data_IF_767365610007
#
_entry.id   IF_767365610007
#
_cell.length_a   1.000
_cell.length_b   1.000
_cell.length_c   1.000
_cell.angle_alpha   90.00
_cell.angle_beta   90.00
_cell.angle_gamma   90.00
#
_symmetry.space_group_name_H-M   'P 1'
#
loop_
_entity.id
_entity.type
_entity.pdbx_description
1 polymer ?
#
# COMPACT_ATOMS: atom_id res chain seq x y z
N UNK A 1 -11.94 -30.25 13.89
CA UNK A 1 -11.64 -28.75 14.86
C UNK A 1 -12.30 -27.60 13.95
N UNK A 2 -12.88 -26.45 14.60
CA UNK A 2 -13.97 -25.63 13.98
C UNK A 2 -12.98 -24.27 13.52
N UNK A 3 -13.04 -24.12 12.56
CA UNK A 3 -12.33 -23.02 11.54
C UNK A 3 -12.59 -21.45 11.72
N UNK A 4 -11.92 -20.93 12.35
CA UNK A 4 -11.93 -19.63 12.98
C UNK A 4 -12.40 -18.62 11.88
N UNK A 5 -13.09 -17.81 12.25
CA UNK A 5 -14.04 -16.38 11.08
C UNK A 5 -13.65 -15.38 11.35
N UNK A 6 -13.56 -14.43 10.78
CA UNK A 6 -13.20 -13.35 11.16
C UNK A 6 -14.75 -12.17 10.28
N UNK A 7 -14.30 -10.93 10.71
CA UNK A 7 -14.99 -9.91 10.34
C UNK A 7 -13.86 -9.51 9.07
N UNK A 8 -14.12 -9.30 7.43
CA UNK A 8 -13.45 -9.02 6.71
C UNK A 8 -13.79 -9.09 5.31
N UNK A 9 -13.28 -8.12 4.48
CA UNK A 9 -14.04 -7.57 3.27
C UNK A 9 -12.98 -7.37 1.69
N UNK A 10 -13.24 -8.25 1.00
CA UNK A 10 -12.45 -8.32 -0.30
C UNK A 10 -12.26 -6.85 -0.68
N UNK A 11 -10.86 -6.10 -1.30
CA UNK A 11 -10.90 -5.06 -2.09
C UNK A 11 -9.83 -5.69 -2.74
N UNK A 12 -9.93 -4.66 -4.35
CA UNK A 12 -8.87 -4.37 -5.18
C UNK A 12 -8.70 -2.95 -5.26
N UNK A 13 -7.42 -2.85 -5.80
CA UNK A 13 -6.60 -1.59 -5.97
C UNK A 13 -5.52 -2.33 -6.95
N UNK A 14 -5.65 -0.47 -7.90
CA UNK A 14 -4.07 -0.33 -9.03
C UNK A 14 -3.33 0.68 -8.80
N UNK A 15 -2.27 1.01 -9.24
CA UNK A 15 -1.80 2.57 -9.41
C UNK A 15 -2.65 3.54 -10.21
N UNK A 16 -3.09 4.60 -10.08
CA UNK A 16 -3.70 5.12 -10.84
C UNK A 16 -3.19 5.55 -11.91
N UNK A 17 -2.35 5.83 -12.37
CA UNK A 17 -2.34 5.50 -14.44
C UNK A 17 -2.22 4.06 -14.57
N UNK A 18 -2.13 3.19 -13.98
CA UNK A 18 -2.53 1.84 -14.29
C UNK A 18 -3.53 1.02 -13.81
N UNK A 19 -4.62 1.55 -14.42
CA UNK A 19 -6.33 0.63 -14.17
C UNK A 19 -6.22 -0.53 -15.03
N UNK A 20 -7.30 -0.89 -13.95
CA UNK A 20 -7.63 -2.56 -14.69
C UNK A 20 -9.35 -2.50 -14.07
N UNK A 21 -9.66 -3.64 -15.01
CA UNK A 21 -10.89 -4.27 -14.75
C UNK A 21 -10.48 -5.44 -14.39
N UNK A 22 -11.73 -5.98 -13.59
CA UNK A 22 -11.55 -7.44 -12.79
C UNK A 22 -12.58 -8.18 -14.01
N UNK A 23 -12.26 -9.40 -14.48
CA UNK A 23 -13.15 -10.25 -15.19
C UNK A 23 -13.54 -11.00 -14.51
N UNK A 24 -12.83 -11.51 -13.71
CA UNK A 24 -12.89 -12.87 -12.64
C UNK A 24 -12.34 -12.76 -11.40
N UNK A 25 -12.76 -13.18 -10.04
CA UNK A 25 -11.59 -13.28 -8.97
C UNK A 25 -12.36 -13.32 -7.91
N UNK A 26 -11.60 -14.77 -7.58
CA UNK A 26 -12.65 -15.09 -5.88
C UNK A 26 -11.29 -15.79 -5.14
N UNK A 27 -11.58 -15.31 -3.56
CA UNK A 27 -10.99 -16.09 -2.46
C UNK A 27 -11.73 -17.29 -2.14
N UNK A 28 -10.64 -18.27 -2.33
CA UNK A 28 -10.98 -20.01 -2.17
C UNK A 28 -11.16 -20.39 -0.59
N UNK A 29 -11.99 -20.90 -0.24
CA UNK A 29 -11.57 -21.82 0.75
C UNK A 29 -12.11 -22.95 1.13
N UNK A 30 -10.74 -24.05 1.64
CA UNK A 30 -11.09 -25.55 1.01
C UNK A 30 -12.25 -25.91 1.51
N UNK A 31 -13.07 -25.64 2.44
CA UNK A 31 -14.42 -25.88 3.35
C UNK A 31 -15.48 -25.10 3.19
N UNK A 32 -15.45 -24.02 2.09
CA UNK A 32 -16.29 -22.92 1.88
C UNK A 32 -16.36 -21.91 1.06
N UNK A 33 -17.60 -21.57 0.06
CA UNK A 33 -17.63 -20.51 -0.66
C UNK A 33 -17.12 -19.35 -0.24
N UNK A 34 -15.79 -18.93 -0.68
CA UNK A 34 -15.31 -17.74 -0.28
C UNK A 34 -15.82 -16.86 -1.47
N UNK A 35 -15.37 -15.27 -0.86
CA UNK A 35 -16.07 -14.27 -1.53
C UNK A 35 -15.63 -14.13 -2.76
N UNK A 36 -16.50 -13.40 -3.66
CA UNK A 36 -16.17 -12.66 -5.06
C UNK A 36 -15.31 -11.57 -4.90
N UNK A 37 -13.92 -11.36 -5.77
CA UNK A 37 -13.46 -10.33 -5.93
C UNK A 37 -14.60 -8.79 -6.21
N UNK A 38 -14.45 -7.56 -5.79
CA UNK A 38 -15.29 -6.91 -6.64
C UNK A 38 -14.81 -6.52 -8.27
N UNK A 39 -16.63 -6.58 -9.04
CA UNK A 39 -16.19 -6.39 -9.86
C UNK A 39 -16.44 -5.41 -10.92
N UNK A 40 -15.77 -4.40 -10.35
CA UNK A 40 -15.84 -2.87 -10.55
C UNK A 40 -15.27 -2.89 -12.51
N UNK A 41 -15.64 -1.99 -13.39
CA UNK A 41 -15.44 -1.64 -14.29
C UNK A 41 -14.10 -1.17 -14.82
N UNK A 42 -13.62 -0.26 -14.13
CA UNK A 42 -12.29 0.56 -14.00
C UNK A 42 -11.94 1.03 -12.29
N UNK A 43 -10.71 0.27 -12.16
CA UNK A 43 -10.32 0.26 -10.95
C UNK A 43 -8.71 1.30 -10.85
N UNK A 44 -8.70 2.25 -10.36
CA UNK A 44 -7.41 3.12 -10.72
C UNK A 44 -7.29 3.82 -9.07
N UNK A 45 -7.87 3.28 -8.32
CA UNK A 45 -7.75 4.53 -7.07
C UNK A 45 -6.48 4.71 -6.32
N UNK A 46 -4.94 4.05 -6.57
CA UNK A 46 -4.00 3.83 -6.08
C UNK A 46 -3.81 2.94 -5.42
N UNK A 47 -2.35 2.73 -5.33
CA UNK A 47 -1.40 1.78 -4.98
C UNK A 47 -1.63 1.05 -3.58
N UNK A 48 -2.23 -0.15 -3.49
CA UNK A 48 -2.76 -0.38 -2.09
C UNK A 48 -4.05 0.19 -1.62
N UNK A 49 -4.49 0.84 -2.19
CA UNK A 49 -5.38 1.54 -1.86
C UNK A 49 -6.97 0.84 -2.24
N UNK A 50 -7.86 0.51 -1.37
CA UNK A 50 -9.60 0.23 -2.01
C UNK A 50 -9.88 1.15 -2.76
N UNK A 51 -10.05 0.64 -4.22
CA UNK A 51 -10.89 1.51 -5.64
C UNK A 51 -11.76 0.90 -5.83
N UNK A 52 -12.52 -0.31 -5.14
CA UNK A 52 -13.62 -1.07 -5.28
C UNK A 52 -14.07 -1.92 -3.93
N UNK A 53 -15.21 -1.70 -3.27
CA UNK A 53 -15.74 -2.70 -2.46
C UNK A 53 -16.91 -3.15 -3.02
N UNK A 54 -17.38 -4.44 -2.74
CA UNK A 54 -18.09 -5.95 -2.51
C UNK A 54 -18.58 -6.14 -1.44
N UNK A 55 -19.23 -6.00 -0.31
CA UNK A 55 -19.88 -6.62 0.66
C UNK A 55 -21.29 -7.90 0.27
N UNK A 56 -20.61 -8.64 -0.19
CA UNK A 56 -21.58 -10.00 -0.31
C UNK A 56 -21.10 -11.09 0.53
N UNK A 57 -22.46 -12.01 1.14
CA UNK A 57 -22.27 -13.03 2.08
C UNK A 57 -21.90 -12.63 3.58
N UNK A 58 -21.87 -13.95 4.23
CA UNK A 58 -21.57 -13.27 5.89
C UNK A 58 -21.18 -12.48 6.38
N UNK A 59 -21.14 -11.89 7.54
CA UNK A 59 -20.01 -10.94 8.04
C UNK A 59 -18.65 -11.70 8.48
N UNK A 60 -19.18 -12.49 9.15
CA UNK A 60 -17.76 -13.42 9.51
C UNK A 60 -17.91 -14.36 8.26
N UNK A 61 -16.13 -14.43 8.17
CA UNK A 61 -16.29 -15.43 6.98
C UNK A 61 -14.54 -16.72 7.43
N UNK A 62 -14.59 -17.55 6.67
CA UNK A 62 -13.09 -18.17 7.19
C UNK A 62 -11.96 -17.22 6.36
N UNK A 63 -10.67 -17.29 6.54
CA UNK A 63 -9.94 -16.84 6.09
C UNK A 63 -9.29 -17.60 4.99
N UNK A 64 -9.10 -17.17 3.57
CA UNK A 64 -8.63 -17.89 2.23
C UNK A 64 -7.81 -18.62 2.14
N UNK A 65 -7.66 -19.61 1.66
CA UNK A 65 -6.58 -20.39 1.30
C UNK A 65 -5.89 -20.52 -0.04
N UNK A 66 -6.33 -19.78 -0.86
CA UNK A 66 -6.57 -19.30 -2.36
C UNK A 66 -6.69 -18.04 -2.87
N UNK A 67 -6.27 -17.83 -4.08
CA UNK A 67 -7.00 -16.38 -4.81
C UNK A 67 -6.89 -16.77 -6.27
N UNK A 68 -7.89 -16.75 -7.08
CA UNK A 68 -7.90 -16.60 -8.40
C UNK A 68 -8.62 -15.61 -8.88
N UNK A 69 -7.78 -15.33 -9.87
CA UNK A 69 -7.96 -13.95 -10.92
C UNK A 69 -7.66 -13.39 -11.79
N UNK A 70 -8.54 -13.22 -12.81
CA UNK A 70 -7.97 -12.83 -13.99
C UNK A 70 -8.77 -11.10 -14.05
N UNK A 71 -7.86 -10.57 -14.87
CA UNK A 71 -8.17 -9.00 -15.15
C UNK A 71 -7.72 -8.68 -16.43
N UNK A 72 -8.35 -6.96 -17.06
CA UNK A 72 -8.07 -6.70 -17.96
C UNK A 72 -7.32 -5.53 -17.73
N UNK A 73 -5.83 -5.27 -18.23
CA UNK A 73 -5.00 -3.89 -17.81
C UNK A 73 -4.84 -2.76 -18.43
N UNK A 74 -5.75 -2.07 -18.50
CA UNK A 74 -6.26 -0.85 -19.38
C UNK A 74 -5.02 -0.12 -20.15
N UNK A 75 -4.00 -0.28 -19.50
CA UNK A 75 -2.52 0.73 -20.19
C UNK A 75 -2.16 -0.26 -20.80
N UNK A 76 -2.11 -1.48 -20.95
CA UNK A 76 -1.07 -2.14 -21.54
C UNK A 76 -2.18 -2.70 -22.77
N UNK A 77 -3.58 -2.93 -22.48
CA UNK A 77 -4.16 -3.48 -23.08
C UNK A 77 -4.14 -5.38 -23.51
N UNK A 78 -3.81 -5.74 -22.36
CA UNK A 78 -3.68 -7.58 -21.94
C UNK A 78 -4.36 -8.02 -20.82
N UNK A 79 -5.13 -8.88 -20.93
CA UNK A 79 -5.74 -9.86 -20.31
C UNK A 79 -4.27 -10.40 -19.25
N UNK A 80 -4.30 -10.73 -17.69
CA UNK A 80 -3.54 -11.75 -16.60
C UNK A 80 -4.48 -12.44 -16.19
N UNK A 81 -3.70 -13.88 -15.82
CA UNK A 81 -4.12 -14.83 -14.74
C UNK A 81 -3.80 -15.29 -14.10
N UNK A 82 -4.13 -15.37 -12.79
CA UNK A 82 -3.46 -16.66 -11.77
C UNK A 82 -4.33 -17.08 -10.93
N UNK A 83 -3.82 -18.20 -9.98
CA UNK A 83 -4.12 -19.02 -9.40
C UNK A 83 -2.78 -19.06 -7.91
N UNK A 84 -3.18 -18.62 -7.10
CA UNK A 84 -2.07 -18.41 -5.84
C UNK A 84 -2.59 -19.14 -4.78
N UNK A 85 -1.53 -19.81 -3.85
CA UNK A 85 -1.76 -20.54 -2.43
C UNK A 85 -1.16 -19.22 -1.64
N UNK A 86 -2.11 -18.60 -0.64
CA UNK A 86 -2.11 -17.74 0.00
C UNK A 86 -1.43 -18.20 1.76
N UNK A 87 -0.59 -17.34 1.85
CA UNK A 87 0.02 -17.63 3.29
C UNK A 87 -1.05 -17.53 4.81
N UNK A 88 -1.53 -18.60 4.76
CA UNK A 88 -2.72 -18.39 5.63
C UNK A 88 -2.25 -18.46 6.85
N UNK A 89 -1.38 -19.23 7.11
CA UNK A 89 -0.75 -19.09 8.87
C UNK A 89 -0.40 -17.80 9.22
N UNK A 90 0.39 -17.24 8.23
CA UNK A 90 0.38 -15.70 8.57
C UNK A 90 -0.36 -14.68 8.44
N UNK A 91 -1.31 -15.41 8.02
CA UNK A 91 -2.75 -13.73 7.59
C UNK A 91 -3.17 -14.47 9.34
N UNK A 92 -3.49 -15.53 8.91
CA UNK A 92 -4.44 -16.13 10.72
C UNK A 92 -3.64 -15.27 11.71
N UNK A 93 -2.15 -15.41 12.13
CA UNK A 93 -1.64 -15.02 12.75
C UNK A 93 -1.94 -13.52 12.69
N UNK A 94 -2.20 -12.84 12.13
CA UNK A 94 -1.81 -11.38 12.29
C UNK A 94 -3.52 -11.08 12.53
N UNK A 95 -4.46 -12.05 12.11
CA UNK A 95 -5.76 -11.72 12.90
C UNK A 95 -5.80 -11.79 14.01
N UNK A 96 -5.35 -12.80 14.69
CA UNK A 96 -4.95 -13.53 16.16
C UNK A 96 -4.33 -12.38 16.36
N UNK A 97 -3.87 -11.65 16.35
CA UNK A 97 -2.28 -10.86 17.21
C UNK A 97 -3.21 -9.25 16.90
N UNK A 98 -3.66 -9.17 16.02
CA UNK A 98 -4.67 -7.93 15.66
C UNK A 98 -3.35 -6.61 16.10
N UNK A 99 -3.76 -5.48 16.67
CA UNK A 99 -2.84 -4.39 16.78
C UNK A 99 -3.61 -3.32 17.54
N UNK A 100 -2.77 -2.28 18.71
CA UNK A 100 -3.64 -1.40 19.28
C UNK A 100 -3.66 -0.56 18.34
N UNK A 101 -4.64 0.64 18.46
CA UNK A 101 -4.85 1.84 17.72
C UNK A 101 -4.34 2.66 18.66
N UNK A 102 -3.07 3.45 18.18
CA UNK A 102 -3.22 4.78 19.36
C UNK A 102 -3.85 5.50 19.38
N UNK A 103 -5.03 6.30 18.68
CA UNK A 103 -5.71 7.00 18.72
C UNK A 103 -7.01 6.87 19.76
N UNK A 104 -7.24 5.51 19.50
CA UNK A 104 -8.85 5.27 20.78
C UNK A 104 -8.10 4.05 21.64
N UNK A 105 -6.93 3.74 21.71
CA UNK A 105 -6.42 2.98 22.40
C UNK A 105 -6.94 1.70 22.92
N UNK A 106 -7.79 1.27 21.77
CA UNK A 106 -8.19 0.51 21.38
C UNK A 106 -7.60 -0.91 20.50
N UNK A 107 -7.78 -2.14 20.89
CA UNK A 107 -7.29 -3.54 20.09
C UNK A 107 -8.05 -3.61 19.23
N UNK A 108 -7.54 -4.08 17.92
CA UNK A 108 -7.84 -3.81 16.75
C UNK A 108 -7.53 -5.13 16.21
N UNK A 109 -8.66 -5.59 14.73
CA UNK A 109 -7.69 -6.57 13.65
C UNK A 109 -7.88 -5.89 12.83
N UNK A 110 -7.07 -6.42 11.52
CA UNK A 110 -7.61 -5.99 10.40
C UNK A 110 -8.96 -6.63 9.19
N UNK A 111 -9.66 -5.99 8.89
CA UNK A 111 -10.79 -6.14 8.52
C UNK A 111 -10.95 -6.07 6.80
N UNK A 112 -10.34 -6.10 6.48
CA UNK A 112 -9.97 -5.70 4.60
C UNK A 112 -8.34 -6.76 3.94
N UNK A 113 -9.18 -7.28 3.21
CA UNK A 113 -7.95 -7.81 2.38
C UNK A 113 -8.09 -7.27 1.28
N UNK A 114 -6.70 -6.98 0.68
CA UNK A 114 -7.18 -5.44 -0.58
C UNK A 114 -5.77 -7.06 -1.67
N UNK A 115 -6.41 -6.41 -3.02
CA UNK A 115 -5.64 -7.31 -3.33
C UNK A 115 -4.75 -6.42 -4.65
N UNK A 116 -3.68 -6.03 -4.76
CA UNK A 116 -3.12 -4.76 -5.77
C UNK A 116 -2.76 -5.92 -7.05
N UNK A 117 -2.68 -4.75 -8.00
CA UNK A 117 -2.34 -5.52 -9.62
C UNK A 117 -1.31 -4.39 -9.92
N UNK A 118 -0.12 -4.47 -10.69
CA UNK A 118 0.38 -3.51 -11.53
C UNK A 118 0.55 -4.39 -13.09
N UNK A 119 0.90 -3.56 -14.02
CA UNK A 119 1.68 -3.72 -15.21
C UNK A 119 2.47 -5.00 -15.02
N UNK A 120 2.52 -5.85 -16.38
CA UNK A 120 3.22 -6.95 -16.12
C UNK A 120 2.82 -7.98 -15.58
N UNK A 121 1.42 -8.30 -14.75
CA UNK A 121 1.18 -9.24 -13.85
C UNK A 121 1.56 -9.03 -12.83
N UNK A 122 2.18 -8.25 -11.77
CA UNK A 122 2.35 -8.48 -10.52
C UNK A 122 1.16 -8.20 -9.56
N UNK A 123 0.67 -9.08 -8.70
CA UNK A 123 0.12 -9.14 -7.60
C UNK A 123 0.51 -9.13 -6.22
N UNK A 124 -0.12 -8.00 -5.32
CA UNK A 124 0.25 -8.07 -3.93
C UNK A 124 -1.25 -8.08 -3.08
N UNK A 125 -0.84 -8.83 -2.21
CA UNK A 125 -2.07 -8.92 -0.72
C UNK A 125 -1.64 -8.10 0.17
N UNK A 126 -2.45 -7.48 1.06
CA UNK A 126 -2.34 -6.65 1.99
C UNK A 126 -3.56 -7.29 3.39
N UNK A 127 -3.12 -7.40 4.19
CA UNK A 127 -4.01 -7.14 5.19
C UNK A 127 -4.20 -5.18 5.35
N UNK A 128 -5.30 -4.49 5.52
CA UNK A 128 -5.53 -3.64 6.40
C UNK A 128 -6.69 -3.32 7.38
N UNK A 129 -6.40 -2.29 8.26
CA UNK A 129 -7.56 -2.30 9.13
C UNK A 129 -6.97 -0.68 9.83
N UNK A 130 -8.08 0.15 10.17
CA UNK A 130 -7.96 1.29 10.59
C UNK A 130 -6.69 2.38 10.13
N UNK A 131 -5.59 2.31 10.34
CA UNK A 131 -4.31 3.14 10.25
C UNK A 131 -3.04 2.03 10.21
N UNK A 132 -3.57 0.52 9.86
CA UNK A 132 -2.63 -0.37 9.65
C UNK A 132 -2.65 -0.83 8.64
N UNK A 133 -1.87 -0.92 7.45
CA UNK A 133 -1.63 -1.84 6.43
C UNK A 133 -0.06 -2.97 6.09
N UNK A 134 -0.26 -4.04 6.20
CA UNK A 134 0.45 -5.14 6.26
C UNK A 134 0.82 -5.66 4.63
N UNK A 135 1.88 -5.72 4.71
CA UNK A 135 1.89 -6.85 2.69
C UNK A 135 2.12 -8.53 3.58
N UNK A 136 1.32 -9.10 2.52
CA UNK A 136 1.43 -10.45 3.02
C UNK A 136 1.55 -11.63 2.00
N UNK A 137 1.46 -11.07 0.82
CA UNK A 137 2.41 -12.20 -0.48
C UNK A 137 2.17 -11.07 -1.43
N UNK A 138 3.05 -11.60 -2.43
CA UNK A 138 3.62 -11.54 -3.43
C UNK A 138 3.43 -12.38 -4.52
N UNK A 139 3.08 -12.15 -5.73
CA UNK A 139 2.39 -13.44 -6.64
C UNK A 139 2.69 -12.22 -8.33
N UNK A 140 2.84 -13.63 -9.11
CA UNK A 140 3.57 -13.04 -10.43
C UNK A 140 1.93 -14.08 -11.64
N UNK A 141 0.97 -12.96 -11.88
CA UNK A 141 0.39 -13.64 -13.15
C UNK A 141 0.83 -13.77 -14.18
N UNK A 142 0.35 -14.45 -15.52
CA UNK A 142 1.05 -15.12 -16.59
C UNK A 142 0.09 -14.07 -17.86
N UNK A 143 0.26 -13.35 -18.47
CA UNK A 143 -0.15 -13.00 -19.71
C UNK A 143 -1.15 -14.13 -20.29
N UNK A 144 -2.48 -13.73 -20.35
CA UNK A 144 -3.03 -14.47 -21.91
C UNK A 144 -3.71 -13.78 -22.55
N UNK A 145 -4.33 -14.44 -23.54
CA UNK A 145 -5.41 -14.04 -24.60
C UNK A 145 -6.63 -14.82 -23.97
N UNK A 146 -7.56 -13.96 -24.24
CA UNK A 146 -8.73 -14.32 -24.16
C UNK A 146 -9.68 -13.39 -25.39
N UNK A 147 -10.58 -14.15 -25.59
CA UNK A 147 -11.89 -14.12 -27.05
C UNK A 147 -13.26 -13.96 -26.61
N UNK A 148 -13.99 -13.19 -27.40
CA UNK A 148 -15.41 -13.49 -27.21
C UNK A 148 -15.81 -14.57 -26.62
N UNK A 149 -15.63 -15.99 -26.99
CA UNK A 149 -15.93 -17.33 -27.10
C UNK A 149 -15.01 -17.55 -25.41
N UNK A 150 -14.88 -17.20 -24.96
CA UNK A 150 -13.77 -17.42 -23.53
C UNK A 150 -14.82 -16.57 -22.73
N UNK A 151 -14.97 -15.64 -22.68
CA UNK A 151 -15.44 -14.35 -21.79
C UNK A 151 -17.22 -14.83 -22.09
N UNK A 152 -17.83 -15.09 -23.06
CA UNK A 152 -19.13 -14.72 -23.07
C UNK A 152 -19.37 -13.60 -24.12
N UNK A 153 -21.02 -13.27 -24.44
CA UNK A 153 -21.51 -12.03 -25.13
C UNK A 153 -21.67 -10.72 -24.37
N UNK A 154 -21.40 -10.79 -23.29
CA UNK A 154 -21.53 -9.40 -22.17
C UNK A 154 -20.68 -8.87 -21.92
N UNK A 155 -18.99 -9.59 -22.63
CA UNK A 155 -17.63 -9.02 -22.48
C UNK A 155 -17.49 -8.44 -23.87
N UNK A 156 -18.52 -8.90 -24.93
CA UNK A 156 -18.27 -7.82 -26.57
C UNK A 156 -17.87 -6.93 -26.71
N UNK A 157 -18.03 -6.05 -25.66
CA UNK A 157 -17.96 -4.59 -26.23
C UNK A 157 -16.47 -4.22 -25.72
N UNK A 158 -15.82 -4.74 -25.07
CA UNK A 158 -13.96 -5.05 -24.60
C UNK A 158 -13.37 -5.66 -25.74
N UNK A 159 -13.79 -5.99 -27.04
CA UNK A 159 -12.98 -6.47 -27.87
C UNK A 159 -13.70 -5.49 -29.11
N UNK A 160 -14.28 -4.92 -28.94
CA UNK A 160 -14.23 -3.53 -30.17
C UNK A 160 -13.27 -2.65 -30.29
N UNK A 161 -12.73 -2.96 -31.59
CA UNK A 161 -11.70 -1.75 -32.05
C UNK A 161 -11.40 -0.41 -31.13
N UNK A 162 -10.36 -0.29 -30.45
CA UNK A 162 -10.37 1.25 -30.07
C UNK A 162 -11.05 0.98 -28.22
N UNK A 163 -11.99 0.62 -28.03
CA UNK A 163 -12.70 0.57 -26.62
C UNK A 163 -11.61 0.79 -25.20
N UNK A 164 -10.46 0.15 -25.96
CA UNK A 164 -9.77 -0.34 -24.48
C UNK A 164 -9.15 0.67 -24.33
N UNK A 165 -8.45 1.78 -25.39
CA UNK A 165 -7.63 3.05 -25.37
C UNK A 165 -9.05 4.11 -25.17
N UNK A 166 -9.89 3.96 -25.61
CA UNK A 166 -10.58 5.34 -25.60
C UNK A 166 -11.33 5.05 -24.06
N UNK A 167 -11.58 4.24 -23.46
CA UNK A 167 -11.74 4.07 -22.02
C UNK A 167 -11.08 4.57 -21.00
N UNK A 168 -9.55 4.42 -21.59
CA UNK A 168 -8.47 4.82 -20.78
C UNK A 168 -8.31 6.24 -20.91
N UNK A 169 -8.34 6.58 -22.33
CA UNK A 169 -8.19 8.31 -22.23
C UNK A 169 -9.47 8.67 -21.68
N UNK A 170 -10.67 8.33 -21.83
CA UNK A 170 -11.88 9.25 -21.26
C UNK A 170 -11.82 9.10 -19.57
N UNK A 171 -11.44 8.52 -18.95
CA UNK A 171 -11.30 8.30 -17.45
C UNK A 171 -10.30 8.64 -16.87
N UNK A 172 -8.96 9.03 -17.46
CA UNK A 172 -7.60 10.01 -16.88
C UNK A 172 -8.17 11.09 -16.81
N UNK A 173 -7.54 11.34 -15.75
CA UNK A 173 -6.98 12.78 -15.71
C UNK A 173 -5.87 13.05 -16.72
N UNK A 174 -6.11 14.85 -17.12
CA UNK A 174 -5.13 15.25 -18.18
C UNK A 174 -3.23 15.01 -17.54
N UNK A 175 -3.53 14.96 -16.25
CA UNK A 175 -2.25 15.29 -15.81
C UNK A 175 -1.40 13.70 -16.03
N UNK A 176 -2.22 12.79 -15.22
CA UNK A 176 -1.93 11.32 -15.91
C UNK A 176 -1.62 11.23 -16.94
N UNK A 177 -2.87 11.52 -18.10
CA UNK A 177 -2.14 11.33 -19.24
C UNK A 177 -0.86 11.92 -20.04
N UNK A 178 -0.91 13.40 -19.08
CA UNK A 178 0.67 13.85 -19.91
C UNK A 178 1.89 12.64 -19.00
N UNK A 179 1.57 12.64 -18.05
CA UNK A 179 2.44 11.24 -17.66
C UNK A 179 2.66 10.29 -18.33
N UNK A 180 1.77 9.35 -18.77
CA UNK A 180 1.72 8.45 -19.35
C UNK A 180 2.53 8.22 -20.78
N UNK A 181 2.14 9.78 -21.53
CA UNK A 181 2.76 10.14 -22.17
C UNK A 181 4.04 9.96 -22.44
N UNK A 182 4.76 10.73 -21.53
CA UNK A 182 6.41 11.04 -20.76
C UNK A 182 6.75 9.71 -20.16
N UNK A 183 6.43 9.00 -19.93
CA UNK A 183 7.22 7.96 -18.68
C UNK A 183 6.89 6.13 -19.49
N UNK A 184 5.62 6.53 -20.19
CA UNK A 184 5.63 4.67 -20.37
C UNK A 184 5.05 3.90 -19.59
N UNK A 185 4.81 2.29 -20.01
CA UNK A 185 4.35 1.58 -18.64
C UNK A 185 5.75 1.53 -18.80
N UNK A 186 5.51 1.37 -16.97
CA UNK A 186 6.84 0.97 -15.91
C UNK A 186 6.45 -0.48 -15.59
N UNK A 187 7.08 -1.31 -16.21
CA UNK A 187 6.88 -2.84 -16.34
C UNK A 187 7.75 -3.00 -14.31
N UNK A 188 8.43 -2.34 -13.97
CA UNK A 188 9.86 -2.60 -12.94
C UNK A 188 8.73 -1.49 -12.10
N UNK A 189 7.37 -1.07 -11.84
CA UNK A 189 6.84 -0.53 -11.20
C UNK A 189 7.00 -1.37 -9.66
N UNK A 190 6.42 -2.34 -9.62
CA UNK A 190 6.84 -3.08 -8.37
C UNK A 190 7.60 -3.76 -7.55
N UNK A 191 8.96 -3.29 -8.55
CA UNK A 191 9.71 -4.10 -8.27
C UNK A 191 10.82 -2.66 -7.42
N UNK A 192 10.82 -2.24 -7.69
CA UNK A 192 10.84 -0.20 -6.93
C UNK A 192 10.27 -0.10 -5.67
N UNK A 193 8.90 -0.32 -5.46
CA UNK A 193 7.85 -0.05 -4.47
C UNK A 193 7.76 -1.15 -3.60
N UNK A 194 8.21 -2.29 -3.99
CA UNK A 194 8.22 -3.28 -2.80
C UNK A 194 9.55 -3.44 -2.37
N UNK A 195 10.65 -3.10 -2.59
CA UNK A 195 12.23 -2.31 -1.88
C UNK A 195 12.39 -2.55 -1.34
N UNK A 196 12.82 -3.06 0.28
CA UNK A 196 13.14 -3.28 1.09
C UNK A 196 14.53 -2.86 1.79
N UNK A 197 14.60 -2.09 2.87
CA UNK A 197 15.66 -1.85 3.44
C UNK A 197 16.02 -2.27 4.82
N UNK A 198 16.98 -2.81 5.64
CA UNK A 198 17.08 -2.37 6.58
C UNK A 198 17.08 -1.25 8.06
N UNK A 199 16.31 -0.42 8.40
CA UNK A 199 16.23 0.61 8.98
C UNK A 199 15.66 0.78 9.80
N UNK A 200 15.37 2.02 10.65
CA UNK A 200 14.74 2.60 11.85
C UNK A 200 14.83 4.10 11.48
N UNK A 201 13.30 4.73 12.29
CA UNK A 201 13.29 5.88 12.89
C UNK A 201 14.24 6.21 13.95
N UNK A 202 14.47 7.53 13.70
CA UNK A 202 14.95 8.53 15.41
C UNK A 202 14.29 10.09 15.13
N UNK A 203 14.24 10.49 16.66
CA UNK A 203 13.68 11.85 16.50
C UNK A 203 14.82 12.50 17.65
N UNK A 204 14.64 13.69 17.89
CA UNK A 204 15.09 14.58 18.60
C UNK A 204 14.44 14.35 20.23
N UNK A 205 13.84 13.80 20.93
CA UNK A 205 13.20 13.41 21.62
C UNK A 205 13.46 14.40 23.36
N UNK A 206 14.79 14.34 23.14
CA UNK A 206 15.68 15.32 24.26
C UNK A 206 15.10 16.66 23.98
N UNK A 207 14.64 16.71 23.26
CA UNK A 207 14.00 18.41 23.19
C UNK A 207 12.45 18.16 22.94
N UNK A 208 12.14 17.82 22.37
CA UNK A 208 10.76 17.35 22.03
C UNK A 208 9.66 16.43 21.88
N UNK A 209 8.96 16.40 22.67
CA UNK A 209 7.53 15.69 22.83
C UNK A 209 7.14 14.67 22.02
N UNK A 210 7.34 13.37 21.59
CA UNK A 210 6.53 13.06 20.69
C UNK A 210 5.65 12.18 20.93
N UNK A 211 4.32 12.08 20.13
CA UNK A 211 3.18 11.26 20.20
C UNK A 211 3.16 10.05 19.34
N UNK A 212 3.50 9.94 18.10
CA UNK A 212 3.64 9.20 17.28
C UNK A 212 3.99 9.57 16.44
N UNK A 213 4.88 8.79 15.25
CA UNK A 213 4.65 8.77 13.71
C UNK A 213 4.01 7.67 12.64
N UNK A 214 3.67 8.14 12.11
CA UNK A 214 2.50 7.25 11.14
C UNK A 214 3.34 7.27 10.08
N UNK A 215 3.98 6.40 9.37
CA UNK A 215 4.88 5.82 7.98
C UNK A 215 3.73 5.35 7.01
N UNK A 216 3.68 5.40 5.70
CA UNK A 216 3.28 5.63 4.72
C UNK A 216 4.44 4.96 3.64
N UNK A 217 4.39 3.58 3.55
CA UNK A 217 5.44 3.59 2.56
C UNK A 217 5.36 3.18 1.00
N UNK A 218 6.01 3.11 -0.03
CA UNK A 218 5.58 2.84 -1.32
C UNK A 218 5.16 1.37 -1.56
N UNK A 219 5.47 0.28 -1.12
CA UNK A 219 4.59 -0.80 -1.05
C UNK A 219 3.38 -0.73 -0.62
N UNK A 220 3.30 0.37 -0.29
CA UNK A 220 1.51 0.53 0.34
C UNK A 220 1.46 0.03 2.05
N UNK A 221 2.34 -0.28 2.69
CA UNK A 221 2.41 -0.72 4.20
C UNK A 221 2.12 0.59 4.91
N UNK A 222 1.67 0.70 5.98
CA UNK A 222 1.10 1.67 6.87
C UNK A 222 1.73 1.15 8.57
N UNK A 223 2.38 2.21 8.94
CA UNK A 223 2.45 1.67 10.58
C UNK A 223 1.78 2.77 10.98
N UNK A 224 1.62 2.57 12.36
CA UNK A 224 2.07 3.55 14.01
C UNK A 224 3.13 2.98 14.97
N UNK A 225 3.86 4.00 15.00
CA UNK A 225 5.06 3.59 16.05
C UNK A 225 5.00 4.65 17.11
N UNK A 226 4.67 4.55 18.25
CA UNK A 226 4.31 5.11 19.17
C UNK A 226 4.75 4.87 20.81
N UNK A 227 4.83 5.55 21.84
CA UNK A 227 5.32 5.38 23.08
C UNK A 227 6.51 4.70 23.00
N UNK A 228 7.12 4.09 24.04
CA UNK A 228 8.42 2.75 23.93
C UNK A 228 8.95 2.61 22.76
N UNK A 229 7.89 2.15 21.72
CA UNK A 229 8.07 1.59 20.13
C UNK A 229 9.00 2.79 19.19
N UNK A 230 8.65 3.78 19.74
CA UNK A 230 9.27 5.05 18.68
C UNK A 230 10.62 5.52 19.29
N UNK A 231 10.77 5.63 20.62
CA UNK A 231 12.11 5.67 21.47
C UNK A 231 13.25 4.30 20.90
N UNK A 232 12.50 3.50 20.73
CA UNK A 232 13.58 1.89 20.82
C UNK A 232 13.33 1.42 19.61
N UNK A 233 12.94 2.22 18.19
CA UNK A 233 12.70 1.83 17.24
C UNK A 233 14.32 1.02 16.56
N UNK A 234 14.14 -0.42 16.55
CA UNK A 234 15.72 -1.01 15.41
C UNK A 234 15.15 -1.44 14.44
N UNK A 235 16.17 -1.12 13.89
CA UNK A 235 15.97 -1.30 12.05
C UNK A 235 15.84 -2.85 11.58
N UNK A 236 14.47 -2.74 10.77
CA UNK A 236 14.04 -4.00 10.39
C UNK A 236 13.94 -3.37 8.79
N UNK A 237 13.30 -4.78 8.52
CA UNK A 237 12.85 -4.64 7.31
C UNK A 237 11.50 -3.54 6.40
N UNK A 238 12.19 -2.72 6.36
CA UNK A 238 10.85 -1.35 5.28
C UNK A 238 11.25 -1.26 4.85
N UNK A 239 9.94 -0.78 3.39
CA UNK A 239 9.93 -0.39 2.40
C UNK A 239 10.36 1.13 2.24
N UNK A 240 11.22 1.99 1.08
CA UNK A 240 11.27 3.31 1.33
C UNK A 240 9.85 4.00 1.78
N UNK A 241 9.60 5.05 2.25
CA UNK A 241 8.59 5.81 2.96
C UNK A 241 7.96 6.79 1.51
N UNK A 242 6.97 6.76 1.18
CA UNK A 242 5.95 8.10 0.88
C UNK A 242 5.98 9.02 1.31
N UNK A 243 5.33 8.97 2.42
CA UNK A 243 4.80 10.06 3.38
C UNK A 243 5.11 9.72 4.67
N UNK A 244 5.16 11.07 5.69
CA UNK A 244 5.86 10.02 6.82
C UNK A 244 4.38 11.59 8.06
N UNK A 245 3.47 11.00 9.05
CA UNK A 245 3.02 12.12 9.62
C UNK A 245 3.69 11.96 10.95
N UNK A 246 4.21 13.41 11.19
CA UNK A 246 5.25 13.54 12.59
C UNK A 246 3.94 13.95 13.96
N UNK A 247 3.74 13.45 14.65
CA UNK A 247 2.88 14.01 15.61
C UNK A 247 3.96 14.37 17.03
N UNK A 248 3.61 15.70 17.18
CA UNK A 248 4.64 16.32 18.62
C UNK A 248 4.20 17.13 19.13
N UNK A 249 4.38 17.60 20.31
CA UNK A 249 3.69 18.62 20.47
C UNK A 249 4.52 20.04 20.90
N UNK A 250 3.95 21.11 20.79
CA UNK A 250 5.23 22.40 20.77
C UNK A 250 5.00 22.99 22.49
N UNK A 251 5.53 24.28 22.65
CA UNK A 251 5.86 24.52 24.00
C UNK A 251 4.79 24.95 24.88
N UNK A 252 3.29 25.00 24.36
CA UNK A 252 2.03 25.41 24.72
C UNK A 252 1.41 23.93 24.86
N UNK A 253 2.28 22.41 24.88
CA UNK A 253 1.61 21.03 25.02
C UNK A 253 0.47 21.22 24.22
N UNK A 254 0.30 22.16 22.73
CA UNK A 254 -0.70 21.56 22.07
C UNK A 254 0.09 20.51 21.05
N UNK A 255 -0.95 19.69 20.75
CA UNK A 255 -0.41 18.36 19.39
C UNK A 255 -0.70 19.22 18.15
N UNK A 256 0.43 19.00 17.74
CA UNK A 256 0.82 19.44 16.20
C UNK A 256 0.89 17.99 15.54
N UNK A 257 0.58 18.40 14.34
CA UNK A 257 1.06 17.32 13.12
C UNK A 257 1.61 18.41 12.07
N UNK A 258 2.96 17.31 11.60
CA UNK A 258 3.85 17.63 10.13
C UNK A 258 3.42 16.27 9.84
N UNK A 259 2.90 16.71 8.45
CA UNK A 259 2.89 15.79 6.90
C UNK A 259 3.88 15.91 6.39
N UNK A 260 5.14 15.08 6.08
CA UNK A 260 6.06 15.03 5.45
C UNK A 260 5.66 13.67 3.90
N UNK A 261 5.80 14.85 2.64
CA UNK A 261 5.71 14.03 1.34
C UNK A 261 7.17 14.24 1.03
N UNK A 262 7.36 13.02 1.15
CA UNK A 262 8.60 12.80 -0.18
C UNK A 262 8.63 13.00 -1.63
N UNK A 263 10.21 13.15 -2.22
CA UNK A 263 9.95 13.10 -3.72
C UNK A 263 10.29 11.78 -3.97
N UNK A 264 9.58 11.09 -4.56
CA UNK A 264 10.04 9.76 -4.77
C UNK A 264 11.52 9.62 -5.44
N UNK A 265 11.85 10.22 -6.29
CA UNK A 265 13.41 10.04 -7.04
C UNK A 265 13.98 10.69 -6.07
N UNK A 266 14.39 11.51 -5.09
CA UNK A 266 15.12 11.84 -3.91
C UNK A 266 15.12 10.98 -3.19
N UNK A 267 14.28 10.34 -2.47
CA UNK A 267 14.09 9.54 -1.28
C UNK A 267 14.61 8.31 -1.42
N UNK A 268 13.99 7.47 -2.72
CA UNK A 268 14.55 6.40 -3.37
C UNK A 268 16.22 6.43 -3.67
N UNK A 269 17.05 7.48 -3.96
CA UNK A 269 17.95 7.42 -4.42
C UNK A 269 19.04 7.48 -2.98
N UNK A 270 18.43 8.64 -2.13
CA UNK A 270 19.35 7.77 -0.83
C UNK A 270 18.98 6.92 0.06
N UNK A 271 18.11 6.25 -0.41
CA UNK A 271 17.45 4.36 0.06
C UNK A 271 19.32 3.28 -0.21
N UNK A 272 18.84 3.82 -1.64
CA UNK A 272 19.95 3.01 -2.62
C UNK A 272 21.34 3.10 -2.13
N UNK A 273 21.82 4.22 -1.06
CA UNK A 273 23.05 4.01 -0.81
C UNK A 273 23.12 3.29 0.65
N UNK A 274 22.26 2.98 1.12
CA UNK A 274 21.82 1.85 2.05
C UNK A 274 22.61 0.38 1.93
N UNK A 275 23.89 -0.06 2.47
CA UNK A 275 24.84 -1.16 2.49
C UNK A 275 23.97 -2.17 2.18
N UNK A 276 23.85 -3.20 0.95
CA UNK A 276 23.16 -4.28 1.33
C UNK A 276 22.98 -5.37 2.59
N UNK A 277 23.96 -4.92 3.40
CA UNK A 277 23.86 -5.85 5.08
C UNK A 277 23.99 -4.48 5.93
N UNK A 278 24.05 -3.33 5.67
CA UNK A 278 24.30 -2.14 6.58
C UNK A 278 22.58 -1.78 7.27
N UNK A 279 22.64 -0.71 7.66
CA UNK A 279 21.31 0.01 8.60
C UNK A 279 21.38 1.51 7.85
N UNK A 280 19.98 1.88 7.92
CA UNK A 280 19.82 3.16 7.84
C UNK A 280 19.35 3.63 8.98
N UNK A 281 19.32 5.12 9.67
CA UNK A 281 18.70 5.39 10.44
C UNK A 281 17.64 7.07 9.66
N UNK A 282 16.69 7.17 9.36
CA UNK A 282 15.78 8.45 9.10
C UNK A 282 15.38 8.78 10.04
N UNK A 283 16.52 10.31 10.19
CA UNK A 283 16.09 10.87 11.63
C UNK A 283 15.04 12.25 11.60
N UNK A 284 14.59 12.21 12.47
CA UNK A 284 13.37 13.18 11.98
C UNK A 284 13.97 14.62 13.48
N UNK A 285 14.49 16.02 12.86
CA UNK A 285 14.78 16.82 13.69
C UNK A 285 13.66 18.05 14.11
N UNK A 286 12.69 17.78 14.97
CA UNK A 286 11.95 18.88 14.22
C UNK A 286 12.32 20.19 15.60
N UNK A 287 12.16 21.24 14.68
CA UNK A 287 12.25 22.61 16.11
C UNK A 287 11.06 23.47 16.32
N UNK A 288 10.66 23.28 17.45
CA UNK A 288 9.33 23.65 17.96
C UNK A 288 9.06 25.03 18.30
N UNK A 289 10.00 25.65 17.62
CA UNK A 289 9.93 27.59 17.54
C UNK A 289 9.37 27.57 16.67
N UNK A 290 9.92 26.99 15.49
CA UNK A 290 10.13 27.11 13.84
C UNK A 290 9.13 26.76 12.98
N UNK A 291 8.09 25.34 14.14
CA UNK A 291 6.65 24.80 13.41
C UNK A 291 8.08 23.60 12.44
N UNK A 292 8.96 23.36 12.00
CA UNK A 292 9.38 22.69 10.83
C UNK A 292 10.56 21.33 11.39
N UNK A 293 10.09 20.75 10.34
CA UNK A 293 10.80 19.39 10.37
C UNK A 293 11.50 18.63 9.29
N UNK A 294 13.54 18.62 9.77
CA UNK A 294 14.36 18.73 8.83
C UNK A 294 14.39 17.04 9.02
N UNK A 295 14.87 15.87 7.81
CA UNK A 295 14.94 14.51 7.77
C UNK A 295 16.04 14.39 7.35
N UNK A 296 16.94 13.93 7.59
CA UNK A 296 18.42 13.17 7.54
C UNK A 296 18.17 11.67 7.22
N UNK A 297 18.58 11.21 6.53
CA UNK A 297 19.16 9.46 6.26
C UNK A 297 20.54 9.38 6.58
N UNK A 298 20.10 8.71 7.25
CA UNK A 298 22.01 8.52 8.05
C UNK A 298 22.28 6.88 7.84
N UNK A 299 23.52 6.52 7.45
CA UNK A 299 23.61 5.14 7.08
C UNK A 299 25.70 5.19 6.54
N UNK A 300 26.46 4.22 7.48
CA UNK A 300 27.57 3.70 6.80
C UNK A 300 28.80 5.45 7.24
N UNK A 301 28.42 5.61 8.34
CA UNK A 301 28.68 7.07 8.49
C UNK A 301 28.63 8.15 7.88
N UNK A 302 27.93 8.08 6.85
CA UNK A 302 27.31 9.50 5.91
C UNK A 302 25.78 9.88 6.41
N UNK A 303 25.53 11.34 6.14
CA UNK A 303 24.24 11.62 6.65
C UNK A 303 24.16 12.59 5.17
N UNK A 304 22.68 12.34 4.60
CA UNK A 304 22.21 12.27 3.46
C UNK A 304 20.75 13.16 3.82
N UNK A 305 20.94 15.09 3.85
CA UNK A 305 19.46 15.58 3.61
C UNK A 305 18.67 15.15 2.92
N UNK A 306 17.53 15.30 3.31
CA UNK A 306 16.18 14.99 2.24
C UNK A 306 15.75 16.39 2.18
N UNK A 307 15.83 17.31 0.62
CA UNK A 307 15.89 18.30 0.69
C UNK A 307 14.49 18.80 -0.32
N UNK A 308 14.00 17.68 -0.60
CA UNK A 308 12.84 18.09 -1.93
C UNK A 308 11.44 17.26 -1.28
N UNK A 309 11.37 17.13 0.37
CA UNK A 309 10.31 16.98 0.89
C UNK A 309 9.32 17.92 0.64
N UNK A 310 7.98 17.91 1.03
CA UNK A 310 6.97 19.20 1.32
C UNK A 310 6.65 18.41 2.54
N UNK A 311 6.76 19.76 3.34
CA UNK A 311 6.89 19.59 4.97
C UNK A 311 5.22 20.13 5.05
N UNK A 312 4.38 20.13 5.85
CA UNK A 312 3.25 21.20 6.33
C UNK A 312 2.79 20.41 8.06
N UNK A 313 3.06 21.60 8.92
CA UNK A 313 2.73 21.55 10.10
C UNK A 313 0.94 22.55 10.35
N UNK A 314 0.45 21.90 11.07
CA UNK A 314 -0.43 22.06 11.76
C UNK A 314 -0.79 21.79 12.95
N UNK A 315 -1.75 22.59 14.00
CA UNK A 315 -2.65 21.78 14.75
C UNK A 315 -3.22 20.97 14.67
N UNK A 316 -3.12 19.60 14.96
CA UNK A 316 -3.67 18.55 15.14
C UNK A 316 -4.68 18.82 16.46
N UNK A 317 -6.23 19.45 15.51
CA UNK A 317 -7.38 19.30 16.00
C UNK A 317 -8.34 18.40 15.76
N UNK A 318 -7.97 17.39 17.34
CA UNK A 318 -8.70 15.93 17.59
C UNK A 318 -10.53 16.58 17.12
#
# INVERSE_FOLDING_TARGET
>A
MQTEKYEWIPTIGAPEIYPIKIIRGEFITKNEIGPDLPRCDFVGAGWGRSGCVMVVGPDKKALPDSLSITWLSYAENKFYDGRFVLPKERISDLFKKGYVDRNTDKQRTYDYLTVGMTPGGTVVLWLSGGRRQIEVGQFKAKEIKLTIKDLGTDFEYMFKPGFVKETYERNMSPELKEQFKKDGIQYNLAEKWLKRYNWNFTVNSDKVKFYQLMPFYLNSEQEQIFDSALLSDVAQQRAVPEKINVEWFDQKSRKMITEIIFDENEIQAAFARIPQNGKGELHFEVDPNEYTVAVTLKTDGKNIKIEKQKAKTQHDAD
#
